data_IF_846660800097
#
_entry.id   IF_846660800097
#
_cell.length_a   1.000
_cell.length_b   1.000
_cell.length_c   1.000
_cell.angle_alpha   90.00
_cell.angle_beta   90.00
_cell.angle_gamma   90.00
#
_symmetry.space_group_name_H-M   'P 1'
#
loop_
_entity.id
_entity.type
_entity.pdbx_description
1 polymer ?
#
# COMPACT_ATOMS: atom_id res chain seq x y z
N UNK A 1 -9.32 4.69 -11.40
CA UNK A 1 -7.92 4.37 -10.27
C UNK A 1 -7.40 3.08 -10.93
N UNK A 2 -7.26 2.57 -11.93
CA UNK A 2 -6.51 1.46 -12.11
C UNK A 2 -5.00 1.36 -12.09
N UNK A 3 -4.66 0.03 -11.58
CA UNK A 3 -3.35 0.07 -11.27
C UNK A 3 -2.96 -1.01 -10.15
N UNK A 4 -1.45 -1.22 -10.17
CA UNK A 4 -0.68 -2.11 -8.93
C UNK A 4 -0.67 -1.31 -8.13
N UNK A 5 -0.98 -1.36 -6.33
CA UNK A 5 -0.67 -0.51 -5.37
C UNK A 5 0.21 -1.28 -4.23
N UNK A 6 1.45 -0.46 -3.95
CA UNK A 6 1.79 -1.61 -2.26
C UNK A 6 2.51 -0.50 -1.37
N UNK A 7 2.22 -1.24 -0.58
CA UNK A 7 2.36 -0.81 0.67
C UNK A 7 4.23 -0.74 0.71
N UNK A 8 4.71 0.24 1.29
CA UNK A 8 6.71 0.42 1.25
C UNK A 8 6.76 0.47 2.99
N UNK A 9 6.98 -0.54 3.85
CA UNK A 9 7.24 -0.74 5.45
C UNK A 9 8.87 -0.86 5.23
N UNK A 10 9.25 -1.20 6.94
CA UNK A 10 10.40 -0.71 6.93
C UNK A 10 11.30 -1.96 6.74
N UNK A 11 10.76 -3.32 5.91
CA UNK A 11 11.63 -4.37 5.59
C UNK A 11 11.31 -4.76 3.98
N UNK A 12 10.12 -3.98 3.31
CA UNK A 12 10.23 -4.13 1.70
C UNK A 12 9.11 -3.32 1.27
N UNK A 13 9.24 -3.73 0.06
CA UNK A 13 7.53 -3.26 -0.85
C UNK A 13 7.00 -4.61 -1.12
N UNK A 14 5.36 -4.24 -0.71
CA UNK A 14 4.19 -5.81 -0.95
C UNK A 14 3.25 -5.06 -1.78
N UNK A 15 2.71 -6.10 -2.75
CA UNK A 15 1.61 -5.58 -3.67
C UNK A 15 0.28 -5.92 -2.67
N UNK A 16 -0.06 -4.92 -2.44
CA UNK A 16 -1.32 -5.01 -1.85
C UNK A 16 -2.64 -5.22 -2.19
N UNK A 17 -2.86 -3.82 -3.69
CA UNK A 17 -4.07 -3.62 -4.19
C UNK A 17 -3.55 -4.13 -5.91
N UNK A 18 -4.61 -4.41 -6.17
CA UNK A 18 -4.47 -4.38 -7.81
C UNK A 18 -5.78 -4.11 -8.07
N UNK A 19 -6.21 -2.86 -8.81
CA UNK A 19 -7.57 -2.54 -9.84
C UNK A 19 -7.47 -2.16 -10.82
N UNK A 20 -8.69 -3.00 -11.44
CA UNK A 20 -8.97 -2.62 -12.70
C UNK A 20 -10.52 -2.08 -13.21
N UNK A 21 -11.15 -1.28 -13.51
CA UNK A 21 -12.27 -0.25 -13.52
C UNK A 21 -12.97 -0.60 -12.12
N UNK A 22 -14.12 -1.18 -12.12
CA UNK A 22 -14.82 -0.95 -10.28
C UNK A 22 -13.99 -2.60 -9.67
N UNK A 23 -13.15 -3.01 -9.95
CA UNK A 23 -13.47 -4.10 -9.55
C UNK A 23 -11.60 -4.27 -9.09
N UNK A 24 -11.20 -5.39 -8.34
CA UNK A 24 -10.04 -5.59 -7.97
C UNK A 24 -9.68 -6.95 -7.08
N UNK A 25 -8.21 -6.83 -6.43
CA UNK A 25 -7.73 -7.87 -5.35
C UNK A 25 -7.18 -7.20 -4.03
N UNK A 26 -7.01 -7.83 -3.28
CA UNK A 26 -6.16 -7.06 -1.81
C UNK A 26 -5.87 -8.78 -1.47
N UNK A 27 -4.22 -8.32 -1.57
CA UNK A 27 -3.98 -9.66 -0.34
C UNK A 27 -3.56 -8.86 1.02
N UNK A 28 -4.00 -9.32 1.70
CA UNK A 28 -4.49 -9.35 3.42
C UNK A 28 -4.35 -10.69 3.81
N UNK A 29 -3.62 -10.60 5.25
CA UNK A 29 -3.54 -11.72 5.98
C UNK A 29 -3.04 -13.18 5.63
N UNK A 30 -2.32 -12.65 4.23
CA UNK A 30 -1.74 -14.27 3.72
C UNK A 30 -2.39 -14.52 2.78
N UNK A 31 -3.68 -14.13 2.15
CA UNK A 31 -4.84 -14.30 1.49
C UNK A 31 -5.62 -13.18 0.42
N UNK A 32 -5.33 -13.47 -0.60
CA UNK A 32 -5.82 -13.07 -2.00
C UNK A 32 -7.37 -12.86 -1.93
N UNK A 33 -8.48 -11.68 -1.30
CA UNK A 33 -9.50 -11.75 -1.53
C UNK A 33 -10.22 -10.86 -2.73
N UNK A 34 -11.34 -11.11 -3.52
CA UNK A 34 -11.78 -10.35 -4.25
C UNK A 34 -12.22 -8.47 -3.57
N UNK A 35 -12.30 -7.88 -4.53
CA UNK A 35 -12.70 -6.66 -4.24
C UNK A 35 -13.65 -5.85 -5.01
N UNK A 36 -14.46 -5.07 -4.71
CA UNK A 36 -15.47 -3.83 -5.31
C UNK A 36 -15.20 -2.55 -5.23
N UNK A 37 -15.36 -1.56 -6.36
CA UNK A 37 -14.79 -0.32 -5.43
C UNK A 37 -15.51 0.93 -6.11
N UNK A 38 -16.12 1.75 -4.83
CA UNK A 38 -17.16 2.28 -5.00
C UNK A 38 -16.78 3.77 -4.86
N UNK A 39 -16.50 4.62 -6.20
CA UNK A 39 -15.65 5.59 -5.80
C UNK A 39 -16.46 6.49 -5.69
N UNK A 40 -17.51 6.80 -5.61
CA UNK A 40 -18.63 7.73 -5.13
C UNK A 40 -18.79 7.94 -3.28
N UNK A 41 -18.68 6.78 -2.75
CA UNK A 41 -18.79 6.30 -1.31
C UNK A 41 -17.16 6.40 -0.89
N UNK A 42 -16.26 6.18 -1.72
CA UNK A 42 -15.37 5.83 -1.15
C UNK A 42 -15.00 4.83 -0.65
N UNK A 43 -15.57 3.45 -1.30
CA UNK A 43 -15.43 2.39 -0.24
C UNK A 43 -14.65 0.98 -0.87
N UNK A 44 -14.20 0.15 -0.20
CA UNK A 44 -13.95 -0.83 -1.25
C UNK A 44 -14.64 -2.29 -0.46
N UNK A 45 -15.49 -3.15 -0.98
CA UNK A 45 -15.98 -4.10 -0.24
C UNK A 45 -15.11 -5.21 -0.57
N UNK A 46 -14.39 -6.07 0.64
CA UNK A 46 -13.52 -7.18 0.43
C UNK A 46 -14.50 -8.22 0.62
N UNK A 47 -13.92 -9.42 -0.02
CA UNK A 47 -14.90 -10.99 -0.07
C UNK A 47 -14.45 -11.22 1.65
N UNK A 48 -15.07 -11.85 2.14
CA UNK A 48 -14.00 -12.96 3.41
C UNK A 48 -13.63 -12.40 4.44
N UNK A 49 -14.00 -10.67 4.45
CA UNK A 49 -13.42 -10.33 5.85
C UNK A 49 -14.76 -10.05 6.34
N UNK A 50 -14.60 -9.93 7.71
CA UNK A 50 -15.82 -9.83 9.36
C UNK A 50 -16.68 -8.81 8.63
N UNK A 51 -15.50 -7.26 8.63
CA UNK A 51 -16.52 -6.17 8.11
C UNK A 51 -15.71 -5.91 6.78
N UNK A 52 -16.90 -6.28 5.51
CA UNK A 52 -15.99 -6.40 4.14
C UNK A 52 -16.04 -4.59 3.53
N UNK A 53 -16.95 -3.65 4.18
CA UNK A 53 -16.81 -2.55 3.69
C UNK A 53 -15.63 -1.72 4.59
N UNK A 54 -14.26 -1.69 3.47
CA UNK A 54 -13.08 -0.85 4.41
C UNK A 54 -13.53 1.15 3.61
N UNK A 55 -13.49 1.71 4.44
CA UNK A 55 -13.56 3.41 3.77
C UNK A 55 -12.04 3.52 3.44
N UNK A 56 -11.79 4.33 2.48
CA UNK A 56 -10.70 4.71 2.21
C UNK A 56 -10.64 6.18 1.23
N UNK A 57 -9.68 7.11 1.22
CA UNK A 57 -9.08 8.03 0.79
C UNK A 57 -8.27 7.86 -0.62
N UNK A 58 -8.92 8.41 -1.47
CA UNK A 58 -7.69 8.41 -2.55
C UNK A 58 -7.59 9.93 -3.26
N UNK A 59 -5.79 9.95 -2.96
CA UNK A 59 -5.11 11.46 -3.30
C UNK A 59 -3.90 11.37 -4.17
N UNK A 60 -3.63 11.91 -5.02
CA UNK A 60 -2.02 11.81 -5.82
C UNK A 60 -1.49 10.71 -6.23
N UNK A 61 -2.67 10.04 -6.26
CA UNK A 61 -2.33 8.17 -6.62
C UNK A 61 -1.86 6.91 -5.48
N UNK A 62 -2.54 8.07 -4.63
CA UNK A 62 -2.31 7.12 -2.74
C UNK A 62 -3.20 7.02 -2.67
N UNK A 63 -3.74 5.45 -2.05
CA UNK A 63 -5.00 4.81 -1.04
C UNK A 63 -4.40 5.38 0.37
N UNK A 64 -5.15 6.02 1.16
CA UNK A 64 -4.93 5.50 2.27
C UNK A 64 -6.29 4.78 3.01
N UNK A 65 -5.50 3.38 3.18
CA UNK A 65 -7.14 2.48 4.35
C UNK A 65 -6.53 1.63 5.69
N UNK A 66 -7.27 1.02 6.35
CA UNK A 66 -7.15 0.22 7.09
C UNK A 66 -7.39 -1.42 6.48
N UNK A 67 -6.82 -1.51 5.62
CA UNK A 67 -6.98 -2.81 5.59
C UNK A 67 -6.30 -3.88 6.49
N UNK A 68 -5.08 -3.58 7.16
CA UNK A 68 -4.67 -5.22 7.21
C UNK A 68 -4.66 -4.72 8.86
N UNK A 69 -5.42 -4.26 9.57
CA UNK A 69 -5.96 -3.88 10.88
C UNK A 69 -5.14 -2.54 11.77
N UNK A 70 -4.42 -1.63 11.04
CA UNK A 70 -3.95 -0.68 10.63
C UNK A 70 -3.98 0.42 9.74
N UNK A 71 -4.51 1.67 9.54
CA UNK A 71 -4.15 2.36 8.75
C UNK A 71 -2.55 2.91 8.23
N UNK A 72 -2.69 2.24 6.47
CA UNK A 72 -1.56 2.29 5.91
C UNK A 72 -1.56 3.12 4.12
N UNK A 73 -1.03 3.44 3.66
CA UNK A 73 -0.77 4.26 2.31
C UNK A 73 -0.19 3.22 1.23
N UNK A 74 -0.95 2.97 0.10
CA UNK A 74 -0.98 2.37 -0.63
C UNK A 74 -0.49 2.85 -2.02
N UNK A 75 1.28 2.81 -2.62
CA UNK A 75 1.13 4.33 -3.30
C UNK A 75 0.98 3.59 -4.83
N UNK A 76 0.51 3.70 -5.85
CA UNK A 76 0.41 3.40 -7.33
C UNK A 76 1.66 3.47 -8.06
N UNK A 77 2.45 2.15 -8.90
CA UNK A 77 3.56 1.91 -9.09
C UNK A 77 3.39 2.71 -10.35
N UNK A 78 4.75 3.45 -9.97
CA UNK A 78 5.22 4.22 -10.95
C UNK A 78 5.05 5.66 -11.08
N UNK A 79 4.08 6.10 -10.43
CA UNK A 79 3.73 7.66 -9.65
C UNK A 79 4.54 7.80 -8.84
N UNK A 80 4.69 9.70 -8.91
CA UNK A 80 5.74 10.24 -8.08
C UNK A 80 5.32 9.70 -6.90
N UNK A 81 4.47 10.04 -6.11
CA UNK A 81 4.44 9.58 -4.70
C UNK A 81 5.21 8.17 -4.72
N UNK A 82 5.06 7.14 -5.65
CA UNK A 82 5.37 5.80 -4.95
C UNK A 82 7.05 5.58 -4.98
N UNK A 83 7.59 6.93 -5.99
CA UNK A 83 8.99 7.02 -6.47
C UNK A 83 9.81 7.67 -5.34
N UNK A 84 8.96 8.50 -4.71
CA UNK A 84 9.79 9.20 -3.36
C UNK A 84 9.68 8.60 -2.17
N UNK A 85 8.31 7.85 -2.31
CA UNK A 85 8.47 6.97 -0.82
C UNK A 85 9.98 5.71 -0.88
N UNK A 86 9.94 5.19 -1.97
CA UNK A 86 10.74 4.24 -2.27
C UNK A 86 11.92 4.51 -1.97
N UNK A 87 12.35 6.26 -2.52
CA UNK A 87 13.50 6.57 -2.14
C UNK A 87 14.09 6.76 -0.79
N UNK A 88 13.08 7.33 0.02
CA UNK A 88 12.91 7.22 1.31
C UNK A 88 13.11 6.23 2.36
N UNK A 89 12.61 5.00 1.84
CA UNK A 89 12.92 3.52 2.19
C UNK A 89 14.62 3.56 1.64
N UNK A 90 14.99 3.33 0.86
CA UNK A 90 16.34 3.07 0.14
C UNK A 90 17.10 4.26 0.97
N UNK A 91 16.93 5.29 1.16
CA UNK A 91 17.80 6.02 1.86
C UNK A 91 17.81 5.75 3.33
N UNK A 92 16.78 5.47 3.96
CA UNK A 92 16.99 5.27 5.50
C UNK A 92 17.64 3.86 5.99
N UNK A 93 17.79 2.66 4.78
CA UNK A 93 18.34 1.65 4.68
C UNK A 93 19.82 1.75 4.69
N UNK A 94 20.25 3.26 3.99
CA UNK A 94 21.87 3.68 4.00
C UNK A 94 22.30 4.27 5.22
N UNK A 95 21.18 4.75 6.07
CA UNK A 95 22.07 5.07 7.49
C UNK A 95 22.16 4.61 8.53
N UNK A 96 21.73 3.18 8.25
CA UNK A 96 21.93 1.89 9.48
C UNK A 96 22.95 1.75 9.42
N UNK A 97 23.79 1.44 8.15
CA UNK A 97 25.29 1.16 7.95
C UNK A 97 26.37 1.93 7.80
N UNK A 98 26.07 3.09 8.63
CA UNK A 98 27.25 3.94 8.72
C UNK A 98 28.05 4.10 10.19
N UNK A 99 27.57 3.14 10.87
CA UNK A 99 27.57 3.13 12.65
C UNK A 99 28.92 2.33 13.21
N UNK A 100 29.80 1.67 12.01
CA UNK A 100 30.70 0.82 12.64
C UNK A 100 31.89 0.96 11.69
N UNK A 101 32.61 2.48 11.65
CA UNK A 101 34.07 2.08 11.05
C UNK A 101 35.08 3.20 11.84
N UNK A 102 35.56 1.98 12.45
CA UNK A 102 36.80 2.21 12.97
C UNK A 102 37.56 3.36 14.36
N UNK A 103 37.57 3.15 15.52
CA UNK A 103 39.20 3.26 16.55
C UNK A 103 40.03 2.54 16.33
N UNK A 104 41.24 2.95 15.50
CA UNK A 104 42.37 2.67 15.89
C UNK A 104 43.26 2.04 16.93
#
# INVERSE_FOLDING_TARGET
>A
MDGEYYEIGDYGTDLVIIIKGDKGTVDAEGSTSSMTIDTDTQTFEISGFVNPTVKFEYKDDVITANITGSERQYFKKGSEAYKEELKKFNGNGRRIEKGSEKVL
#
